data_IF_019312300108
#
_entry.id   IF_019312300108
#
_cell.length_a   1.000
_cell.length_b   1.000
_cell.length_c   1.000
_cell.angle_alpha   90.00
_cell.angle_beta   90.00
_cell.angle_gamma   90.00
#
_symmetry.space_group_name_H-M   'P 1'
#
loop_
_entity.id
_entity.type
_entity.pdbx_description
1 polymer ?
#
# COMPACT_ATOMS: atom_id res chain seq x y z
N UNK A 1 -12.56 48.41 35.03
CA UNK A 1 -13.49 47.79 34.55
C UNK A 1 -12.40 46.83 34.06
N UNK A 2 -12.64 45.14 34.75
CA UNK A 2 -11.72 44.41 34.68
C UNK A 2 -11.67 43.65 33.14
N UNK A 3 -11.12 43.58 32.07
CA UNK A 3 -10.51 42.77 31.32
C UNK A 3 -10.42 41.44 31.32
N UNK A 4 -11.50 40.67 31.31
CA UNK A 4 -11.21 39.02 31.06
C UNK A 4 -10.71 38.62 29.69
N UNK A 5 -9.45 37.96 29.99
CA UNK A 5 -9.12 37.12 28.98
C UNK A 5 -9.86 35.72 28.90
N UNK A 6 -10.90 35.77 28.07
CA UNK A 6 -11.35 34.27 27.61
C UNK A 6 -10.59 33.20 27.00
N UNK A 7 -10.30 32.53 28.00
CA UNK A 7 -9.22 30.81 27.61
C UNK A 7 -9.78 30.30 26.44
N UNK A 8 -9.71 30.76 25.13
CA UNK A 8 -10.03 29.53 24.14
C UNK A 8 -9.36 28.02 24.32
N UNK A 9 -10.37 27.01 24.65
CA UNK A 9 -10.67 25.84 24.63
C UNK A 9 -9.40 25.50 23.52
N UNK A 10 -8.20 24.78 23.42
CA UNK A 10 -7.71 24.15 22.44
C UNK A 10 -8.78 23.49 21.77
N UNK A 11 -8.82 23.71 20.11
CA UNK A 11 -9.86 22.69 19.46
C UNK A 11 -9.31 21.41 19.09
N UNK A 12 -9.49 20.02 20.21
CA UNK A 12 -8.96 19.19 19.57
C UNK A 12 -9.31 18.80 18.53
N UNK A 13 -7.85 18.79 17.93
CA UNK A 13 -7.97 18.27 16.12
C UNK A 13 -8.05 16.98 16.23
N UNK A 14 -9.52 16.48 16.07
CA UNK A 14 -9.47 15.02 16.30
C UNK A 14 -8.55 14.23 15.34
N UNK A 15 -7.13 14.02 15.86
CA UNK A 15 -6.48 12.67 14.94
C UNK A 15 -7.39 11.88 14.59
N UNK A 16 -7.92 11.76 12.85
CA UNK A 16 -8.75 10.78 12.30
C UNK A 16 -7.58 9.98 12.59
N UNK A 17 -7.87 8.94 13.76
CA UNK A 17 -6.94 7.38 13.10
C UNK A 17 -7.55 6.63 11.70
N UNK A 18 -6.81 7.12 10.72
CA UNK A 18 -7.34 5.90 9.31
C UNK A 18 -6.91 4.86 10.23
N UNK A 19 -7.91 3.93 10.54
CA UNK A 19 -8.37 2.73 10.89
C UNK A 19 -8.12 1.84 9.56
N UNK A 20 -6.82 1.64 9.74
CA UNK A 20 -5.58 0.72 8.99
C UNK A 20 -5.56 -0.87 9.62
N UNK A 21 -6.36 -1.26 10.45
CA UNK A 21 -6.34 -2.88 11.23
C UNK A 21 -6.59 -3.75 10.16
N UNK A 22 -7.06 -3.54 8.60
CA UNK A 22 -7.43 -4.26 7.70
C UNK A 22 -6.31 -4.70 6.96
N UNK A 23 -5.21 -4.13 7.69
CA UNK A 23 -3.82 -4.72 7.10
C UNK A 23 -3.19 -5.32 8.12
N UNK A 24 -3.84 -6.49 7.51
CA UNK A 24 -2.62 -7.49 8.37
C UNK A 24 -2.50 -8.67 7.97
N UNK A 25 -1.29 -9.48 8.28
CA UNK A 25 -1.09 -10.54 7.51
C UNK A 25 -1.72 -12.21 7.30
N UNK A 26 -2.95 -12.11 8.81
CA UNK A 26 -3.87 -13.25 8.77
C UNK A 26 -5.28 -13.23 7.68
N UNK A 27 -5.31 -12.02 7.44
CA UNK A 27 -6.23 -11.30 6.56
C UNK A 27 -6.58 -11.14 5.28
N UNK A 28 -5.15 -11.48 5.02
CA UNK A 28 -4.38 -10.74 3.17
C UNK A 28 -4.83 -11.69 1.84
N UNK A 29 -5.90 -11.23 1.53
CA UNK A 29 -6.22 -12.66 0.30
C UNK A 29 -5.51 -11.67 -0.76
N UNK A 30 -4.82 -12.22 -1.59
CA UNK A 30 -4.95 -11.43 -3.07
C UNK A 30 -4.32 -12.17 -4.27
N UNK A 31 -4.42 -12.39 -5.41
CA UNK A 31 -4.61 -12.76 -6.51
C UNK A 31 -3.74 -12.12 -7.40
N UNK A 32 -2.48 -13.31 -7.79
CA UNK A 32 -1.08 -13.03 -8.64
C UNK A 32 -1.70 -13.08 -10.51
N UNK A 33 -1.83 -12.46 -10.94
CA UNK A 33 -2.46 -12.12 -12.44
C UNK A 33 -1.61 -12.03 -13.49
N UNK A 34 -1.84 -12.76 -14.29
CA UNK A 34 -0.92 -12.31 -15.75
C UNK A 34 -1.44 -11.68 -16.80
N UNK A 35 -0.47 -10.81 -17.09
CA UNK A 35 -1.07 -9.54 -18.26
C UNK A 35 -0.40 -8.84 -19.41
N UNK A 36 -1.10 -9.66 -20.27
CA UNK A 36 -1.09 -9.11 -21.54
C UNK A 36 -1.19 -7.40 -22.19
N UNK A 37 -0.50 -7.38 -23.14
CA UNK A 37 -0.51 -5.97 -23.89
C UNK A 37 -2.15 -6.01 -24.34
N UNK A 38 -3.10 -5.45 -23.68
CA UNK A 38 -4.71 -4.87 -25.03
C UNK A 38 -4.89 -4.14 -26.10
N UNK A 39 -3.60 -2.99 -26.33
CA UNK A 39 -3.44 -1.95 -27.03
C UNK A 39 -1.97 -2.44 -28.04
N UNK A 40 -1.61 -3.55 -27.43
CA UNK A 40 -0.31 -4.05 -28.79
C UNK A 40 -0.25 -4.72 -30.10
N UNK A 41 0.63 -4.33 -30.59
CA UNK A 41 0.64 -5.23 -32.26
C UNK A 41 2.19 -5.60 -31.99
N UNK A 42 2.62 -6.82 -32.27
CA UNK A 42 1.38 -8.00 -31.36
C UNK A 42 1.26 -7.98 -30.23
N UNK A 43 0.09 -9.02 -29.91
CA UNK A 43 0.03 -8.76 -28.39
C UNK A 43 1.29 -9.73 -27.42
N UNK A 44 1.68 -9.00 -26.69
CA UNK A 44 2.94 -9.49 -25.86
C UNK A 44 2.53 -9.36 -24.57
N UNK A 45 3.56 -10.07 -23.48
CA UNK A 45 3.19 -10.47 -22.06
C UNK A 45 4.23 -8.84 -21.78
N UNK A 46 2.92 -8.43 -20.90
CA UNK A 46 3.54 -7.08 -19.57
C UNK A 46 4.24 -7.24 -18.35
N UNK A 47 4.17 -8.83 -17.85
CA UNK A 47 4.19 -9.57 -16.37
C UNK A 47 3.45 -9.67 -15.73
N UNK A 48 3.26 -9.71 -14.43
CA UNK A 48 2.31 -10.43 -13.21
C UNK A 48 2.22 -8.91 -12.76
N UNK A 49 0.79 -9.22 -12.24
CA UNK A 49 -0.19 -8.14 -11.03
C UNK A 49 -0.38 -8.34 -10.07
N UNK A 50 -0.45 -7.95 -8.69
CA UNK A 50 -1.19 -8.42 -7.44
C UNK A 50 -2.45 -7.81 -8.03
N UNK A 51 -3.54 -8.24 -7.86
CA UNK A 51 -4.96 -8.13 -7.37
C UNK A 51 -5.03 -8.09 -6.16
N UNK A 52 -5.24 -7.29 -5.16
CA UNK A 52 -6.29 -7.19 -4.00
C UNK A 52 -7.71 -6.53 -3.95
N UNK A 53 -8.40 -7.47 -3.08
CA UNK A 53 -9.85 -7.47 -3.16
C UNK A 53 -10.05 -6.21 -2.08
N UNK A 54 -10.39 -5.16 -2.48
CA UNK A 54 -10.93 -4.19 -1.34
C UNK A 54 -11.97 -3.59 -1.67
N UNK A 55 -12.88 -2.73 -0.59
CA UNK A 55 -13.61 -2.07 -0.50
C UNK A 55 -13.52 -1.03 -1.23
N UNK A 56 -13.99 -0.16 -1.65
CA UNK A 56 -14.12 1.05 -2.36
C UNK A 56 -13.76 2.06 -1.00
N UNK A 57 -13.78 1.83 0.21
CA UNK A 57 -12.75 2.73 1.36
C UNK A 57 -11.62 2.52 1.75
N UNK A 58 -11.67 0.91 2.03
CA UNK A 58 -10.24 0.60 2.27
C UNK A 58 -9.14 0.95 1.20
N UNK A 59 -9.70 1.02 -0.62
CA UNK A 59 -9.06 1.22 -1.40
C UNK A 59 -8.60 3.06 -1.17
N UNK A 60 -9.65 3.63 -0.81
CA UNK A 60 -9.73 4.98 -0.82
C UNK A 60 -8.63 5.20 0.60
N UNK A 61 -8.44 4.40 1.75
CA UNK A 61 -7.22 4.72 2.59
C UNK A 61 -6.15 4.50 2.08
N UNK A 62 -5.73 3.08 1.64
CA UNK A 62 -4.34 2.81 1.72
C UNK A 62 -3.58 3.90 0.69
N UNK A 63 -4.56 4.81 -0.29
CA UNK A 63 -4.15 5.89 -0.88
C UNK A 63 -3.45 7.09 -0.50
N UNK A 64 -4.08 7.25 1.12
CA UNK A 64 -3.83 8.26 2.00
C UNK A 64 -2.70 8.05 2.88
N UNK A 65 -2.54 6.42 2.94
CA UNK A 65 -0.91 6.28 3.69
C UNK A 65 0.22 6.50 3.29
N UNK A 66 1.14 7.67 4.19
CA UNK A 66 2.13 8.07 3.88
C UNK A 66 3.31 7.10 4.35
N UNK A 67 4.00 7.93 3.35
CA UNK A 67 5.61 6.79 3.69
C UNK A 67 6.21 6.35 4.53
N UNK A 68 6.39 6.92 5.39
CA UNK A 68 6.82 6.78 6.57
C UNK A 68 6.14 5.57 7.00
N UNK A 69 4.65 5.71 7.52
CA UNK A 69 3.52 4.47 7.96
C UNK A 69 3.33 3.11 6.91
N UNK A 70 3.50 2.93 5.57
CA UNK A 70 3.68 2.05 4.89
C UNK A 70 5.26 1.74 5.07
N UNK A 71 6.54 2.27 5.45
CA UNK A 71 7.59 1.57 5.68
C UNK A 71 7.66 1.13 7.38
N UNK A 72 6.62 1.77 7.99
CA UNK A 72 6.20 1.03 9.55
C UNK A 72 5.46 -0.49 9.32
N UNK A 73 4.48 -0.44 8.29
CA UNK A 73 3.85 -1.69 8.25
C UNK A 73 4.50 -2.84 7.40
N UNK A 74 5.62 -2.28 6.55
CA UNK A 74 6.33 -2.98 6.22
C UNK A 74 7.76 -3.74 7.03
N UNK A 75 8.18 -2.77 7.78
CA UNK A 75 9.53 -3.59 8.89
C UNK A 75 8.29 -4.18 10.17
N UNK A 76 7.38 -4.41 10.53
CA UNK A 76 5.79 -5.04 11.22
C UNK A 76 5.69 -6.41 11.17
N UNK A 77 5.95 -7.54 11.85
CA UNK A 77 5.86 -8.85 11.59
C UNK A 77 4.00 -9.34 11.49
N UNK A 78 3.24 -8.33 11.62
CA UNK A 78 2.29 -8.60 11.58
C UNK A 78 1.40 -8.02 10.33
N UNK A 79 2.23 -7.73 9.82
CA UNK A 79 1.23 -6.84 8.56
C UNK A 79 2.98 -6.57 7.18
N UNK A 80 3.90 -6.64 7.66
CA UNK A 80 4.92 -6.71 6.55
C UNK A 80 4.67 -7.54 5.17
N UNK A 81 3.82 -8.65 4.79
CA UNK A 81 2.98 -9.60 3.64
C UNK A 81 2.30 -8.83 3.39
N UNK A 82 1.27 -8.62 3.93
CA UNK A 82 0.32 -7.43 3.81
C UNK A 82 0.38 -6.21 3.06
N UNK A 83 0.95 -5.79 4.01
CA UNK A 83 1.54 -4.35 3.16
C UNK A 83 2.62 -4.09 1.83
N UNK A 84 3.20 -5.38 2.02
CA UNK A 84 3.93 -5.36 0.52
C UNK A 84 3.28 -6.01 -1.00
N UNK A 85 2.16 -6.87 -0.38
CA UNK A 85 0.72 -6.96 -1.73
C UNK A 85 0.13 -5.80 -1.95
N UNK A 86 -0.71 -5.14 -0.83
CA UNK A 86 -0.68 -3.94 -1.18
C UNK A 86 -0.36 -2.55 -1.88
N UNK A 87 0.95 -3.16 -1.47
CA UNK A 87 1.99 -2.16 -2.50
C UNK A 87 2.13 -2.57 -4.08
N UNK A 88 2.48 -3.55 -3.79
CA UNK A 88 2.32 -4.06 -5.47
C UNK A 88 1.29 -3.61 -6.19
N UNK A 89 -0.09 -3.97 -5.34
CA UNK A 89 -1.06 -3.29 -6.37
C UNK A 89 -0.99 -2.24 -6.50
N UNK A 90 -1.05 -0.96 -5.67
CA UNK A 90 -1.33 -0.09 -5.88
C UNK A 90 -0.11 0.55 -7.11
N UNK A 91 1.11 -0.08 -6.99
CA UNK A 91 2.08 0.61 -7.76
C UNK A 91 2.50 0.02 -8.73
N UNK A 92 1.25 -1.00 -9.50
CA UNK A 92 1.39 -2.06 -10.38
C UNK A 92 2.49 -2.61 -10.20
N UNK A 93 3.58 -2.99 -9.80
CA UNK A 93 4.70 -3.72 -9.83
C UNK A 93 4.35 -4.79 -10.08
N UNK A 94 5.51 -5.22 -11.11
CA UNK A 94 5.70 -6.68 -11.50
C UNK A 94 5.51 -7.27 -10.41
N UNK A 95 4.91 -8.22 -10.52
CA UNK A 95 4.48 -9.18 -9.13
C UNK A 95 5.34 -10.91 -9.82
N UNK A 96 6.19 -11.14 -10.37
CA UNK A 96 6.69 -12.44 -11.11
C UNK A 96 7.43 -13.25 -9.77
N UNK A 97 8.33 -12.03 -8.98
CA UNK A 97 8.91 -13.05 -7.73
C UNK A 97 8.17 -13.19 -6.54
N UNK A 98 6.65 -13.16 -6.65
CA UNK A 98 5.48 -13.81 -5.91
C UNK A 98 5.07 -14.81 -5.99
N UNK A 99 5.46 -15.19 -7.21
CA UNK A 99 4.95 -16.45 -7.89
C UNK A 99 5.68 -17.98 -7.19
N UNK A 100 7.26 -17.38 -6.91
CA UNK A 100 8.46 -18.44 -6.18
C UNK A 100 8.29 -18.17 -4.83
N UNK A 101 8.06 -16.88 -4.41
CA UNK A 101 7.78 -17.05 -2.65
C UNK A 101 6.02 -16.42 -2.33
N UNK A 102 5.54 -17.79 -2.55
CA UNK A 102 3.99 -17.71 -2.24
C UNK A 102 3.84 -17.79 -0.74
N UNK A 103 4.75 -18.46 0.14
CA UNK A 103 4.25 -18.17 1.93
C UNK A 103 5.21 -16.91 2.39
N UNK A 104 4.69 -16.81 3.55
CA UNK A 104 5.46 -15.30 4.04
C UNK A 104 6.53 -15.41 4.96
N UNK A 105 6.94 -16.52 5.23
CA UNK A 105 7.77 -16.89 5.79
C UNK A 105 9.25 -17.02 4.48
N UNK A 106 8.42 -17.73 3.60
CA UNK A 106 9.83 -18.08 2.35
C UNK A 106 10.15 -16.13 1.59
N UNK A 107 9.38 -16.02 1.76
CA UNK A 107 9.29 -14.51 1.04
C UNK A 107 10.29 -13.84 2.46
N UNK A 108 9.80 -13.36 3.35
CA UNK A 108 10.68 -12.99 4.31
C UNK A 108 12.17 -13.26 4.43
N UNK A 109 12.84 -14.29 4.20
CA UNK A 109 13.94 -15.46 4.57
C UNK A 109 14.67 -14.70 3.06
N UNK A 110 13.90 -14.40 2.01
CA UNK A 110 14.79 -14.08 0.46
C UNK A 110 14.20 -12.88 0.13
N UNK A 111 13.23 -12.11 0.12
CA UNK A 111 12.85 -11.25 -0.70
C UNK A 111 12.81 -10.40 0.07
N UNK A 112 12.24 -10.09 1.99
CA UNK A 112 11.44 -8.76 2.11
C UNK A 112 12.51 -7.61 2.22
N UNK A 113 13.66 -8.10 2.45
CA UNK A 113 15.23 -6.61 2.25
C UNK A 113 14.95 -6.43 1.26
N UNK A 114 15.23 -7.38 0.05
CA UNK A 114 15.06 -5.91 -1.42
C UNK A 114 13.84 -5.43 -1.28
N UNK A 115 12.37 -5.87 -1.08
CA UNK A 115 11.56 -5.32 -1.61
C UNK A 115 11.00 -4.36 -0.49
N UNK A 116 11.61 -4.17 0.83
CA UNK A 116 11.38 -3.09 1.26
C UNK A 116 12.63 -1.66 0.85
N UNK A 117 13.98 -1.95 0.64
CA UNK A 117 14.87 -1.29 -0.05
C UNK A 117 14.33 -0.67 -1.43
N UNK A 118 13.20 -1.48 -2.08
CA UNK A 118 12.86 -1.04 -3.70
C UNK A 118 11.73 0.19 -2.76
N UNK A 119 10.80 -0.07 -2.01
CA UNK A 119 10.05 0.63 -1.34
C UNK A 119 10.56 1.91 -1.28
N UNK A 120 11.80 1.62 -0.16
CA UNK A 120 12.23 3.18 0.04
C UNK A 120 12.30 4.08 -0.71
N UNK A 121 13.29 3.38 -1.73
CA UNK A 121 13.08 3.88 -3.01
C UNK A 121 11.95 5.09 -3.82
N UNK A 122 10.92 3.72 -4.30
CA UNK A 122 9.93 4.07 -5.00
C UNK A 122 8.94 4.50 -4.71
N UNK A 123 8.36 4.70 -2.89
CA UNK A 123 7.20 5.26 -2.65
C UNK A 123 7.20 6.44 -2.77
N UNK A 124 6.70 7.22 -3.70
CA UNK A 124 6.44 8.47 -3.55
C UNK A 124 4.89 9.36 -3.53
N UNK A 125 5.53 10.29 -2.63
CA UNK A 125 4.50 11.35 -1.43
C UNK A 125 3.26 11.56 -2.49
N UNK A 126 2.02 10.48 -2.17
CA UNK A 126 0.71 10.50 -2.65
C UNK A 126 -0.16 12.14 -2.18
N UNK A 127 0.55 13.22 -2.92
CA UNK A 127 -0.18 14.30 -3.27
C UNK A 127 0.01 14.38 -4.88
N UNK A 128 -0.78 14.48 -5.58
CA UNK A 128 -0.49 14.55 -7.25
C UNK A 128 -0.30 13.15 -7.95
N UNK A 129 -1.27 13.33 -9.24
CA UNK A 129 -1.25 12.01 -10.22
C UNK A 129 -2.33 10.95 -9.86
N UNK A 130 -3.35 11.17 -9.57
CA UNK A 130 -4.42 10.16 -9.83
C UNK A 130 -5.75 11.30 -11.19
N UNK A 131 -4.80 10.89 -12.44
CA UNK A 131 -6.03 11.61 -13.32
C UNK A 131 -6.30 10.17 -13.93
N UNK A 132 -8.23 9.75 -13.70
CA UNK A 132 -8.82 9.01 -13.92
C UNK A 132 -8.68 9.36 -15.21
N UNK A 133 -8.32 8.35 -16.33
CA UNK A 133 -8.42 8.65 -17.71
C UNK A 133 -9.94 8.24 -17.61
N UNK A 134 -10.49 9.00 -19.20
CA UNK A 134 -11.84 8.89 -18.87
C UNK A 134 -12.13 7.73 -19.89
#
# INVERSE_FOLDING_TARGET
MVFSCTHRKPIEVKKHRTDISFINNRDVHFDILYVACDSCFPIHDIGYRVRVKLSANEDSLIRTIKKEQWLQLLQNSATDYAANALLYSLYNRDAIVLLYHRDIEDWRMSMKEDDINYWKGNLRFCKENYKVEK
#
